data_IF_874284714513
#
_entry.id   IF_874284714513
#
_cell.length_a   1.000
_cell.length_b   1.000
_cell.length_c   1.000
_cell.angle_alpha   90.00
_cell.angle_beta   90.00
_cell.angle_gamma   90.00
#
_symmetry.space_group_name_H-M   'P 1'
#
loop_
_entity.id
_entity.type
_entity.pdbx_description
1 polymer ?
#
# COMPACT_ATOMS: atom_id res chain seq x y z
N UNK A 1 21.30 -35.99 26.50
CA UNK A 1 22.38 -35.78 27.78
C UNK A 1 21.85 -38.00 28.15
N UNK A 2 23.26 -38.05 28.59
CA UNK A 2 23.78 -39.47 28.95
C UNK A 2 22.44 -40.22 30.17
N UNK A 3 21.55 -39.49 30.62
CA UNK A 3 20.44 -40.25 31.65
C UNK A 3 19.31 -40.31 31.66
N UNK A 4 18.79 -40.14 29.88
CA UNK A 4 17.59 -39.81 29.65
C UNK A 4 15.96 -39.26 30.21
N UNK A 5 16.48 -38.75 31.20
CA UNK A 5 15.61 -37.56 32.28
C UNK A 5 15.29 -36.47 31.77
N UNK A 6 15.94 -35.90 30.25
CA UNK A 6 15.30 -34.99 29.70
C UNK A 6 13.81 -35.01 29.35
N UNK A 7 13.27 -35.82 28.90
CA UNK A 7 11.69 -35.73 29.06
C UNK A 7 11.02 -35.68 30.10
N UNK A 8 11.60 -35.71 31.38
CA UNK A 8 10.58 -35.70 32.72
C UNK A 8 10.51 -33.79 32.75
N UNK A 9 12.09 -33.27 32.16
CA UNK A 9 12.16 -31.89 32.43
C UNK A 9 10.92 -31.17 30.66
N UNK A 10 11.23 -31.66 29.62
CA UNK A 10 10.62 -31.28 28.46
C UNK A 10 9.22 -31.39 28.55
N UNK A 11 9.04 -32.77 28.58
CA UNK A 11 7.22 -32.81 28.27
C UNK A 11 6.69 -31.41 29.21
N UNK A 12 6.84 -31.37 30.71
CA UNK A 12 5.75 -30.17 31.11
C UNK A 12 6.22 -28.93 30.47
N UNK A 13 7.52 -29.17 29.85
CA UNK A 13 7.73 -27.78 29.19
C UNK A 13 6.79 -27.57 27.74
N UNK A 14 6.80 -28.40 27.14
CA UNK A 14 5.85 -28.34 26.01
C UNK A 14 4.30 -28.34 26.51
N UNK A 15 3.79 -28.75 27.49
CA UNK A 15 2.53 -28.50 27.81
C UNK A 15 1.86 -26.67 28.27
N UNK A 16 2.96 -26.21 28.59
CA UNK A 16 3.51 -24.61 29.43
C UNK A 16 2.82 -23.72 27.17
N UNK A 17 3.72 -24.56 26.69
CA UNK A 17 4.17 -24.06 25.29
C UNK A 17 2.30 -23.94 24.58
N UNK A 18 2.25 -25.24 24.58
CA UNK A 18 0.73 -25.99 24.68
C UNK A 18 -0.41 -24.97 24.64
N UNK A 19 -0.27 -24.62 25.83
CA UNK A 19 -1.49 -23.69 26.39
C UNK A 19 -1.44 -22.07 25.64
N UNK A 20 -0.18 -21.60 25.87
CA UNK A 20 -0.18 -20.58 25.23
C UNK A 20 -0.80 -20.07 23.49
N UNK A 21 0.43 -21.09 22.84
CA UNK A 21 -0.25 -21.64 21.67
C UNK A 21 -1.90 -21.83 21.70
N UNK A 22 -2.74 -22.33 22.45
CA UNK A 22 -3.96 -22.80 22.66
C UNK A 22 -4.88 -21.77 22.89
N UNK A 23 -4.71 -20.14 23.48
CA UNK A 23 -5.21 -19.51 23.97
C UNK A 23 -4.50 -18.59 22.85
N UNK A 24 -3.73 -18.41 22.20
CA UNK A 24 -3.38 -18.02 21.04
C UNK A 24 -3.83 -17.83 20.16
N UNK A 25 -4.24 -19.20 19.27
CA UNK A 25 -5.32 -19.98 18.31
C UNK A 25 -6.51 -19.61 18.71
N UNK A 26 -7.09 -19.79 19.70
CA UNK A 26 -8.74 -18.89 20.00
C UNK A 26 -8.58 -17.69 20.08
N UNK A 27 -7.89 -16.57 20.44
CA UNK A 27 -7.93 -15.38 20.45
C UNK A 27 -7.59 -14.81 18.88
N UNK A 28 -7.10 -15.70 17.98
CA UNK A 28 -6.79 -15.08 16.91
C UNK A 28 -7.88 -15.91 16.11
N UNK A 29 -8.49 -16.89 16.60
CA UNK A 29 -10.14 -17.29 15.69
C UNK A 29 -11.51 -16.67 16.01
N UNK A 30 -11.19 -15.98 17.04
CA UNK A 30 -12.23 -14.81 16.80
C UNK A 30 -12.57 -13.49 15.61
N UNK A 31 -13.80 -13.46 15.19
CA UNK A 31 -13.95 -12.42 14.14
C UNK A 31 -14.14 -11.08 14.45
N UNK A 32 -13.06 -10.62 13.79
CA UNK A 32 -12.59 -9.36 13.99
C UNK A 32 -11.14 -9.27 14.68
N UNK A 33 -10.62 -10.00 14.60
CA UNK A 33 -9.16 -10.51 15.53
C UNK A 33 -8.15 -9.69 14.34
N UNK A 34 -8.42 -9.83 13.86
CA UNK A 34 -7.57 -8.69 12.79
C UNK A 34 -8.36 -7.64 12.05
N UNK A 35 -8.44 -6.31 12.37
CA UNK A 35 -8.98 -5.61 11.85
C UNK A 35 -8.21 -4.85 11.29
N UNK A 36 -7.86 -4.72 9.87
CA UNK A 36 -6.86 -4.26 9.02
C UNK A 36 -7.77 -2.32 8.84
N UNK A 37 -6.79 -1.74 9.19
CA UNK A 37 -6.89 -0.36 8.78
C UNK A 37 -6.03 0.08 8.20
N UNK A 38 -6.59 1.32 7.53
CA UNK A 38 -5.20 1.84 6.47
C UNK A 38 -4.34 2.82 7.59
N UNK A 39 -3.17 2.28 6.96
CA UNK A 39 -1.61 3.00 7.59
C UNK A 39 -1.73 4.65 8.35
N UNK A 40 -2.28 4.71 9.46
CA UNK A 40 -2.16 5.99 9.53
C UNK A 40 -0.84 6.61 10.06
N UNK A 41 -0.54 8.06 9.75
CA UNK A 41 0.63 8.68 10.32
C UNK A 41 0.96 8.51 11.32
N UNK A 42 2.27 8.47 11.74
CA UNK A 42 2.86 8.59 13.20
C UNK A 42 2.55 9.67 14.63
N UNK A 43 1.80 10.69 13.60
CA UNK A 43 0.90 12.00 14.78
C UNK A 43 -0.04 11.54 14.97
N UNK A 44 -0.55 10.56 14.71
CA UNK A 44 -2.25 10.12 14.48
C UNK A 44 -1.70 9.31 16.73
N UNK A 45 -1.22 8.51 16.39
CA UNK A 45 -0.89 7.66 17.88
C UNK A 45 -0.47 9.31 19.20
N UNK A 46 0.20 10.17 18.67
CA UNK A 46 0.27 11.21 19.57
C UNK A 46 -0.86 12.01 20.11
N UNK A 47 -2.20 12.15 18.77
CA UNK A 47 -3.58 13.06 18.96
C UNK A 47 -3.97 11.89 19.69
N UNK A 48 -4.16 10.67 19.65
CA UNK A 48 -5.37 9.72 20.01
C UNK A 48 -4.46 9.45 21.43
N UNK A 49 -3.57 8.94 21.77
CA UNK A 49 -2.87 9.10 22.92
C UNK A 49 -3.35 10.34 23.76
N UNK A 50 -2.83 11.61 23.30
CA UNK A 50 -2.98 12.46 23.83
C UNK A 50 -4.55 12.89 24.21
N UNK A 51 -5.71 12.72 24.09
CA UNK A 51 -7.09 12.90 24.09
C UNK A 51 -7.22 11.83 24.84
N UNK A 52 -6.83 10.56 24.78
CA UNK A 52 -7.26 9.23 25.85
C UNK A 52 -6.27 9.58 27.48
N UNK A 53 -5.25 10.33 27.30
CA UNK A 53 -4.73 10.92 28.64
C UNK A 53 -5.34 11.89 29.51
N UNK A 54 -6.07 13.15 28.41
CA UNK A 54 -6.74 13.96 29.08
C UNK A 54 -7.96 13.66 29.75
N UNK A 55 -8.32 12.39 28.77
CA UNK A 55 -9.72 11.19 29.23
C UNK A 55 -9.61 10.96 30.98
N UNK A 56 -8.11 10.71 31.21
CA UNK A 56 -7.97 9.89 32.27
C UNK A 56 -7.56 10.58 33.05
N UNK A 57 -7.00 12.13 33.27
CA UNK A 57 -6.07 12.85 33.76
C UNK A 57 -7.41 13.78 34.55
N UNK A 58 -8.32 14.39 34.01
CA UNK A 58 -9.42 15.07 34.44
C UNK A 58 -10.80 14.00 35.05
N UNK A 59 -11.03 14.56 36.08
CA UNK A 59 -12.11 13.67 37.04
C UNK A 59 -13.44 14.67 36.66
N UNK A 60 -13.31 16.18 36.08
CA UNK A 60 -14.72 17.05 35.74
C UNK A 60 -15.00 16.74 34.73
N UNK A 61 -16.49 17.27 34.32
CA UNK A 61 -17.38 17.15 32.82
C UNK A 61 -15.83 17.53 31.93
N UNK A 62 -15.37 18.88 31.99
CA UNK A 62 -13.77 18.85 31.23
C UNK A 62 -13.29 18.17 30.48
N UNK A 63 -13.40 16.70 31.34
CA UNK A 63 -12.91 15.52 31.07
C UNK A 63 -13.50 14.96 29.38
N UNK A 64 -14.91 15.52 28.85
CA UNK A 64 -15.11 15.35 27.95
C UNK A 64 -14.54 16.07 26.43
N UNK A 65 -13.78 17.22 26.58
CA UNK A 65 -12.89 18.01 25.67
C UNK A 65 -12.13 17.11 25.32
N UNK A 66 -11.53 15.87 25.81
CA UNK A 66 -10.54 15.22 25.05
C UNK A 66 -11.07 14.04 24.02
N UNK A 67 -12.64 13.41 23.85
CA UNK A 67 -13.13 13.18 23.05
C UNK A 67 -13.30 13.50 22.08
N UNK A 68 -13.40 14.99 21.72
CA UNK A 68 -13.27 16.11 20.69
C UNK A 68 -12.01 15.37 19.84
N UNK A 69 -10.81 15.63 20.52
CA UNK A 69 -10.10 15.30 19.36
C UNK A 69 -9.72 13.86 18.97
N UNK A 70 -10.11 12.69 19.88
CA UNK A 70 -10.49 11.39 19.24
C UNK A 70 -11.04 11.22 18.52
N UNK A 71 -12.44 11.29 18.51
CA UNK A 71 -13.59 11.49 17.72
C UNK A 71 -12.95 11.64 15.87
N UNK A 72 -12.23 13.66 16.59
CA UNK A 72 -11.77 14.26 15.35
C UNK A 72 -10.93 13.30 14.12
N UNK A 73 -10.03 12.75 14.68
CA UNK A 73 -8.89 11.89 14.70
C UNK A 73 -9.30 10.45 13.87
N UNK A 74 -10.29 10.22 14.12
CA UNK A 74 -11.22 8.62 13.99
C UNK A 74 -11.65 8.65 12.79
N UNK A 75 -12.10 9.98 12.84
CA UNK A 75 -13.05 10.13 11.62
C UNK A 75 -11.76 10.60 10.47
N UNK A 76 -10.92 11.39 10.23
CA UNK A 76 -9.92 12.07 9.86
C UNK A 76 -9.42 10.39 9.15
N UNK A 77 -8.96 9.75 9.96
CA UNK A 77 -8.57 8.50 9.46
C UNK A 77 -9.31 7.58 8.74
N UNK A 78 -10.60 7.79 8.94
CA UNK A 78 -11.56 6.73 8.33
C UNK A 78 -12.09 7.70 6.87
N UNK A 79 -11.74 8.90 6.70
CA UNK A 79 -11.68 9.90 5.40
C UNK A 79 -10.32 9.62 4.43
N UNK A 80 -9.25 8.94 4.93
CA UNK A 80 -7.95 8.87 4.64
C UNK A 80 -7.89 8.62 2.98
N UNK A 81 -7.98 8.83 2.34
CA UNK A 81 -7.61 7.88 1.20
C UNK A 81 -6.44 6.89 0.75
N UNK A 82 -6.82 5.75 0.68
CA UNK A 82 -5.89 5.16 -0.25
C UNK A 82 -5.03 5.59 -1.37
N UNK A 83 -4.12 4.73 -1.38
CA UNK A 83 -3.15 5.14 -2.84
C UNK A 83 -3.82 4.16 -3.78
N UNK A 84 -3.73 4.76 -4.78
CA UNK A 84 -4.66 4.17 -6.56
C UNK A 84 -3.59 2.94 -7.12
N UNK A 85 -2.35 3.44 -7.10
CA UNK A 85 -1.36 2.73 -7.72
C UNK A 85 -0.19 2.65 -7.08
N UNK A 86 0.27 1.30 -6.52
CA UNK A 86 1.57 1.41 -5.86
C UNK A 86 2.66 0.35 -6.51
N UNK A 87 3.77 1.31 -7.04
CA UNK A 87 4.67 1.15 -7.87
C UNK A 87 6.55 0.34 -6.69
N UNK A 88 6.77 -0.71 -6.70
CA UNK A 88 8.12 -0.63 -6.33
C UNK A 88 9.06 -0.62 -7.16
N UNK A 89 9.95 0.39 -6.31
CA UNK A 89 11.56 0.65 -6.64
C UNK A 89 12.14 -0.08 -7.93
N UNK A 90 11.93 -1.74 -7.97
CA UNK A 90 12.50 -2.29 -8.93
C UNK A 90 11.91 -3.12 -10.03
N UNK A 91 10.93 -2.04 -10.03
CA UNK A 91 9.60 -2.28 -11.19
C UNK A 91 8.95 -4.01 -11.16
N UNK A 92 9.23 -4.66 -10.53
CA UNK A 92 8.69 -6.18 -10.63
C UNK A 92 7.46 -6.02 -9.86
N UNK A 93 7.02 -5.51 -8.73
CA UNK A 93 5.15 -5.54 -8.21
C UNK A 93 4.44 -4.34 -8.72
N UNK A 94 3.70 -4.04 -9.65
CA UNK A 94 2.76 -3.30 -9.31
C UNK A 94 1.45 -3.58 -9.01
N UNK A 95 0.47 -2.83 -8.16
CA UNK A 95 -0.58 -3.02 -7.33
C UNK A 95 -1.56 -1.97 -7.71
N UNK A 96 -2.75 -2.22 -8.47
CA UNK A 96 -3.76 -0.78 -8.38
C UNK A 96 -5.24 -1.36 -7.64
N UNK A 97 -5.90 -0.41 -7.19
CA UNK A 97 -7.16 -0.03 -6.45
C UNK A 97 -7.80 -0.54 -8.05
N UNK A 98 -8.94 -1.69 -7.74
CA UNK A 98 -9.62 -1.91 -8.81
C UNK A 98 -11.37 -1.49 -8.21
N UNK A 99 -12.36 -1.05 -9.07
CA UNK A 99 -13.68 -0.25 -8.40
C UNK A 99 -14.36 -0.87 -7.48
N UNK A 100 -13.87 -2.24 -7.49
CA UNK A 100 -14.59 -3.24 -5.82
C UNK A 100 -14.04 -2.94 -4.78
N UNK A 101 -13.39 -2.26 -4.43
CA UNK A 101 -12.38 -1.62 -3.65
C UNK A 101 -10.98 -2.79 -3.37
N UNK A 102 -11.46 -3.98 -4.96
CA UNK A 102 -9.88 -5.00 -4.08
C UNK A 102 -9.09 -4.36 -4.80
N UNK A 103 -7.39 -4.94 -4.61
CA UNK A 103 -6.72 -4.61 -4.92
C UNK A 103 -5.97 -5.48 -6.00
N UNK A 104 -5.46 -5.27 -7.07
CA UNK A 104 -5.20 -6.12 -8.11
C UNK A 104 -3.50 -6.15 -8.42
N UNK A 105 -3.07 -6.51 -8.76
CA UNK A 105 -1.69 -7.14 -8.49
C UNK A 105 -1.33 -7.87 -10.02
N UNK A 106 0.09 -7.48 -10.67
CA UNK A 106 0.74 -7.84 -11.74
C UNK A 106 1.41 -9.02 -11.56
N UNK A 107 1.74 -9.84 -10.68
CA UNK A 107 2.04 -11.13 -10.21
C UNK A 107 1.71 -11.14 -9.25
N UNK A 108 1.15 -12.74 -8.80
CA UNK A 108 0.94 -12.83 -6.98
C UNK A 108 2.05 -14.14 -6.75
N UNK A 109 3.08 -14.56 -8.06
CA UNK A 109 4.14 -15.32 -7.74
C UNK A 109 5.19 -14.50 -7.24
N UNK A 110 5.87 -13.31 -7.62
CA UNK A 110 6.80 -12.57 -7.09
C UNK A 110 6.10 -11.76 -5.69
N UNK A 111 7.12 -11.81 -4.58
CA UNK A 111 6.88 -10.20 -3.63
C UNK A 111 5.92 -10.32 -2.54
N UNK A 112 5.86 -11.73 -2.15
CA UNK A 112 4.23 -12.16 -1.05
C UNK A 112 4.89 -10.82 -0.10
N UNK A 113 6.28 -10.74 0.53
CA UNK A 113 6.03 -10.10 1.75
C UNK A 113 5.54 -8.73 1.23
N UNK A 114 5.74 -7.93 0.10
CA UNK A 114 5.45 -6.66 -0.69
C UNK A 114 4.12 -6.41 -0.54
N UNK A 115 3.37 -7.45 -1.06
CA UNK A 115 2.21 -7.75 -0.97
C UNK A 115 1.28 -8.22 -0.13
N UNK A 116 1.80 -8.64 0.57
CA UNK A 116 1.01 -9.09 2.25
C UNK A 116 1.14 -7.52 2.83
N UNK A 117 2.04 -6.83 2.90
CA UNK A 117 2.12 -5.22 3.42
C UNK A 117 1.43 -4.53 3.06
N UNK A 118 1.19 -4.48 1.46
CA UNK A 118 0.59 -3.59 1.13
C UNK A 118 -1.08 -3.89 1.00
N UNK A 119 -1.39 -5.21 1.04
CA UNK A 119 -2.90 -5.44 1.15
C UNK A 119 -3.54 -4.98 2.61
N UNK A 120 -2.64 -5.25 3.93
CA UNK A 120 -2.68 -4.75 4.92
C UNK A 120 -2.75 -3.53 4.72
N UNK A 121 -2.22 -2.54 4.39
CA UNK A 121 -1.67 -0.85 4.48
C UNK A 121 -3.56 -0.72 4.03
N UNK A 122 -3.82 -1.33 2.68
CA UNK A 122 -5.14 -1.09 2.07
C UNK A 122 -6.18 -1.28 2.81
N UNK A 123 -5.73 -2.33 3.96
CA UNK A 123 -7.16 -3.03 4.23
C UNK A 123 -7.77 -3.85 3.81
N UNK A 124 -7.55 -4.37 2.37
CA UNK A 124 -7.47 -5.50 1.96
C UNK A 124 -7.42 -7.28 1.74
N UNK A 125 -8.32 -8.23 2.22
CA UNK A 125 -7.63 -9.23 2.64
C UNK A 125 -7.38 -10.42 1.69
N UNK A 126 -7.43 -9.80 -0.14
CA UNK A 126 -7.87 -10.19 -0.79
C UNK A 126 -6.97 -9.80 -1.96
N UNK A 127 -5.59 -10.30 -2.49
CA UNK A 127 -4.97 -10.44 -3.62
C UNK A 127 -5.91 -10.69 -4.92
N UNK A 128 -6.33 -10.00 -5.97
CA UNK A 128 -6.70 -10.27 -7.32
C UNK A 128 -5.60 -10.05 -8.31
N UNK A 129 -5.46 -11.48 -9.00
CA UNK A 129 -4.18 -11.01 -10.09
C UNK A 129 -5.03 -10.23 -11.27
N UNK A 130 -3.67 -9.23 -12.01
CA UNK A 130 -4.30 -8.13 -13.51
C UNK A 130 -5.14 -9.46 -14.25
N UNK A 131 -6.01 -8.86 -15.11
CA UNK A 131 -6.81 -9.64 -16.10
C UNK A 131 -5.60 -10.20 -16.97
N UNK A 132 -5.94 -11.16 -17.67
CA UNK A 132 -4.82 -11.68 -18.72
C UNK A 132 -5.36 -11.18 -20.51
N UNK A 133 -4.38 -10.93 -20.88
CA UNK A 133 -4.32 -10.40 -22.14
C UNK A 133 -5.89 -10.11 -22.76
N UNK A 134 -6.56 -9.40 -23.35
CA UNK A 134 -7.91 -9.84 -23.55
C UNK A 134 -9.19 -9.73 -22.58
N UNK A 135 -8.76 -10.35 -21.58
CA UNK A 135 -10.29 -10.27 -20.84
C UNK A 135 -10.08 -9.69 -19.62
N UNK A 136 -9.90 -8.19 -19.81
CA UNK A 136 -10.21 -7.70 -18.24
C UNK A 136 -11.71 -6.74 -18.77
N UNK A 137 -11.98 -7.30 -17.41
CA UNK A 137 -13.90 -6.06 -16.66
C UNK A 137 -13.44 -5.08 -17.23
N UNK A 138 -14.08 -4.53 -18.04
CA UNK A 138 -13.75 -2.93 -18.43
C UNK A 138 -15.06 -1.87 -16.92
N UNK A 139 -15.45 -2.90 -16.07
CA UNK A 139 -15.94 -2.28 -15.10
C UNK A 139 -14.94 -2.59 -13.37
N UNK A 140 -13.82 -3.15 -13.77
CA UNK A 140 -13.01 -3.23 -13.00
C UNK A 140 -11.97 -1.77 -13.01
N UNK A 141 -11.86 -1.09 -13.77
CA UNK A 141 -10.90 -0.09 -14.16
C UNK A 141 -9.67 -0.04 -14.85
N UNK A 142 -9.37 -1.70 -15.60
CA UNK A 142 -7.91 -2.23 -15.78
C UNK A 142 -7.86 -3.17 -16.96
N UNK A 143 -7.76 -2.26 -17.75
CA UNK A 143 -7.64 -3.32 -19.19
C UNK A 143 -5.71 -3.50 -19.44
N UNK A 144 -5.76 -5.03 -19.45
CA UNK A 144 -4.05 -5.12 -19.76
C UNK A 144 -3.92 -6.09 -21.29
N UNK A 145 -3.20 -5.99 -21.88
CA UNK A 145 -2.40 -7.27 -23.05
C UNK A 145 -1.05 -7.11 -22.44
N UNK A 146 -0.33 -7.74 -23.77
CA UNK A 146 0.91 -8.32 -23.25
C UNK A 146 2.18 -7.27 -22.86
N UNK A 147 1.70 -6.22 -22.81
CA UNK A 147 2.74 -4.87 -23.35
C UNK A 147 2.51 -3.67 -22.30
N UNK A 148 1.28 -3.46 -21.95
CA UNK A 148 0.89 -2.60 -21.01
C UNK A 148 -0.64 -2.62 -20.87
N UNK A 149 -1.36 -2.04 -19.29
CA UNK A 149 -2.18 -1.75 -19.02
C UNK A 149 -2.66 -0.57 -19.06
N UNK A 150 -3.87 -0.49 -19.67
CA UNK A 150 -4.63 0.82 -19.24
C UNK A 150 -5.37 0.84 -17.85
N UNK A 151 -5.39 1.92 -17.09
CA UNK A 151 -5.83 1.85 -15.79
C UNK A 151 -6.94 3.49 -15.59
N UNK A 152 -7.66 2.97 -15.39
CA UNK A 152 -8.72 4.25 -15.35
C UNK A 152 -9.36 4.45 -13.48
N UNK A 153 -8.53 5.31 -12.47
CA UNK A 153 -8.82 5.37 -11.23
C UNK A 153 -10.15 5.63 -11.12
N UNK A 154 -11.12 5.37 -9.82
CA UNK A 154 -12.24 5.88 -9.72
C UNK A 154 -12.54 7.33 -9.30
N UNK A 155 -11.12 7.42 -9.08
CA UNK A 155 -11.40 8.98 -8.42
C UNK A 155 -10.55 10.20 -9.52
N UNK A 156 -10.32 10.25 -10.42
CA UNK A 156 -10.04 10.73 -11.55
C UNK A 156 -10.43 11.17 -12.79
N UNK A 157 -11.97 10.79 -12.62
CA UNK A 157 -12.83 11.32 -13.68
C UNK A 157 -12.41 10.47 -14.84
N UNK A 158 -12.17 11.47 -15.88
CA UNK A 158 -12.19 10.69 -17.30
C UNK A 158 -10.98 10.32 -17.42
N UNK A 159 -9.64 10.85 -16.68
CA UNK A 159 -8.46 10.53 -16.52
C UNK A 159 -8.20 8.71 -17.31
N UNK A 160 -7.07 8.53 -17.94
CA UNK A 160 -6.32 7.67 -18.33
C UNK A 160 -5.27 7.30 -18.23
N UNK A 161 -4.62 6.44 -17.11
CA UNK A 161 -3.34 6.22 -16.79
C UNK A 161 -2.69 4.95 -18.04
N UNK A 162 -1.30 4.79 -18.34
CA UNK A 162 -0.91 3.51 -19.19
C UNK A 162 0.29 3.15 -18.12
N UNK A 163 0.31 1.74 -17.80
CA UNK A 163 1.56 0.90 -17.29
C UNK A 163 1.96 0.27 -18.20
N UNK A 164 3.27 0.77 -18.13
CA UNK A 164 3.71 0.38 -19.57
C UNK A 164 5.08 -1.21 -19.20
N UNK A 165 5.05 -2.45 -19.67
CA UNK A 165 6.19 -3.01 -19.62
C UNK A 165 7.14 -3.23 -21.08
N UNK A 166 6.96 -2.55 -22.01
CA UNK A 166 7.98 -2.36 -22.97
C UNK A 166 8.02 -0.86 -23.99
N UNK A 167 9.06 -1.04 -24.44
CA UNK A 167 9.06 0.09 -25.37
C UNK A 167 8.28 0.45 -26.11
N UNK A 168 7.53 -0.55 -27.13
CA UNK A 168 6.36 -0.61 -27.94
C UNK A 168 5.46 -0.28 -27.36
N UNK A 169 4.71 -0.14 -26.27
CA UNK A 169 3.80 0.39 -25.60
C UNK A 169 3.58 1.73 -24.92
N UNK A 170 4.32 1.92 -24.84
CA UNK A 170 5.11 3.59 -23.96
C UNK A 170 4.93 4.19 -25.80
N UNK A 171 5.57 3.56 -26.60
CA UNK A 171 5.82 4.03 -28.37
C UNK A 171 4.09 4.83 -28.53
N UNK A 172 3.16 3.59 -28.05
CA UNK A 172 1.93 3.72 -28.60
C UNK A 172 1.29 4.66 -27.82
N UNK A 173 1.27 4.81 -26.64
CA UNK A 173 0.55 5.35 -25.68
C UNK A 173 0.92 7.18 -25.12
N UNK A 174 1.97 7.31 -25.58
CA UNK A 174 2.78 8.76 -25.59
C UNK A 174 2.33 9.49 -26.25
N UNK A 175 1.61 10.25 -25.39
CA UNK A 175 1.11 11.71 -26.22
C UNK A 175 -0.55 11.30 -26.29
N UNK A 176 -1.17 9.77 -25.85
CA UNK A 176 -2.57 9.71 -25.66
C UNK A 176 -3.51 9.80 -24.87
N UNK A 177 -2.30 9.61 -23.33
CA UNK A 177 -2.77 9.25 -22.20
C UNK A 177 -2.61 10.31 -21.59
N UNK A 178 -2.90 10.23 -20.16
CA UNK A 178 -2.56 11.58 -19.56
C UNK A 178 -1.56 11.49 -18.58
N UNK A 179 -1.16 10.33 -18.37
CA UNK A 179 -0.12 10.33 -16.67
C UNK A 179 0.39 8.53 -17.95
N UNK A 180 1.44 8.65 -17.44
CA UNK A 180 2.33 6.78 -18.16
C UNK A 180 3.12 6.59 -16.34
N UNK A 181 3.32 5.46 -16.40
CA UNK A 181 3.89 4.77 -15.24
C UNK A 181 4.91 3.79 -16.07
N UNK A 182 6.14 3.91 -16.67
CA UNK A 182 6.80 3.34 -17.33
C UNK A 182 7.83 2.26 -16.41
N UNK A 183 7.64 0.87 -16.26
CA UNK A 183 8.84 0.10 -16.05
C UNK A 183 9.88 -0.39 -16.74
N UNK A 184 9.89 0.30 -18.25
CA UNK A 184 11.15 0.08 -18.56
C UNK A 184 11.26 1.80 -18.60
N UNK A 185 12.63 2.19 -19.09
CA UNK A 185 13.51 3.46 -19.20
C UNK A 185 13.23 3.94 -20.46
N UNK A 186 12.34 5.52 -20.04
CA UNK A 186 11.77 6.25 -21.41
C UNK A 186 13.26 7.40 -21.55
N UNK A 187 13.55 6.92 -23.01
CA UNK A 187 15.06 7.43 -23.60
C UNK A 187 14.54 8.20 -24.82
N UNK A 188 13.03 8.76 -25.10
CA UNK A 188 12.40 9.91 -25.71
C UNK A 188 11.65 10.84 -24.94
N UNK A 189 11.83 12.16 -25.80
CA UNK A 189 10.53 12.99 -25.29
C UNK A 189 9.13 12.37 -25.41
N UNK A 190 8.73 12.03 -24.23
CA UNK A 190 7.36 11.69 -23.76
C UNK A 190 6.88 12.98 -23.35
N UNK A 191 6.10 13.69 -23.49
CA UNK A 191 4.98 14.48 -22.92
C UNK A 191 3.68 14.58 -23.04
N UNK A 192 2.73 14.10 -21.61
CA UNK A 192 1.77 13.80 -21.07
C UNK A 192 1.36 15.05 -20.21
N UNK A 193 -0.21 14.85 -19.81
CA UNK A 193 -0.64 16.11 -19.25
C UNK A 193 -0.58 16.05 -17.66
N UNK A 194 -0.22 14.83 -17.11
CA UNK A 194 0.47 15.17 -16.09
C UNK A 194 1.89 14.57 -15.42
N UNK A 195 2.55 13.94 -16.71
CA UNK A 195 3.70 13.72 -16.32
C UNK A 195 4.13 12.34 -16.78
N UNK A 196 5.46 11.97 -16.25
CA UNK A 196 5.75 9.95 -16.62
C UNK A 196 6.75 10.52 -15.47
N UNK A 197 6.08 8.66 -14.91
CA UNK A 197 7.22 7.85 -13.63
C UNK A 197 7.68 6.69 -14.63
N UNK A 198 9.11 6.83 -14.72
CA UNK A 198 9.81 5.72 -15.70
C UNK A 198 10.60 5.05 -14.69
N UNK A 199 11.57 3.84 -15.14
CA UNK A 199 12.14 2.96 -14.16
C UNK A 199 13.33 3.70 -13.92
N UNK A 200 13.61 4.47 -14.13
CA UNK A 200 14.67 5.51 -13.52
C UNK A 200 14.47 5.97 -12.32
N UNK A 201 13.08 6.83 -12.41
CA UNK A 201 12.48 7.27 -11.32
C UNK A 201 12.28 6.30 -10.01
N UNK A 202 11.47 5.03 -10.41
CA UNK A 202 11.46 4.08 -9.36
C UNK A 202 12.70 3.70 -9.12
N UNK A 203 14.15 3.51 -9.61
CA UNK A 203 14.78 3.38 -8.95
C UNK A 203 15.98 4.25 -8.16
N UNK A 204 15.37 5.79 -8.96
CA UNK A 204 16.09 6.79 -7.81
C UNK A 204 15.18 7.26 -6.10
N UNK A 205 13.81 6.77 -6.38
CA UNK A 205 13.02 7.45 -5.67
C UNK A 205 12.38 6.28 -5.06
N UNK A 206 12.38 5.29 -4.96
CA UNK A 206 12.11 3.74 -4.91
C UNK A 206 10.56 3.79 -5.13
N UNK A 207 9.73 2.79 -4.09
CA UNK A 207 8.44 2.81 -3.83
C UNK A 207 7.75 4.12 -4.33
N UNK A 208 7.21 3.81 -4.95
CA UNK A 208 5.63 5.29 -5.47
C UNK A 208 4.43 4.74 -5.07
N UNK A 209 4.09 5.57 -4.16
CA UNK A 209 2.68 5.66 -3.71
C UNK A 209 1.61 6.96 -4.95
N UNK A 210 0.89 6.48 -5.62
CA UNK A 210 0.62 7.01 -6.16
C UNK A 210 -1.16 7.22 -6.04
N UNK A 211 -2.07 8.50 -5.49
CA UNK A 211 -3.13 8.47 -5.70
C UNK A 211 -3.57 9.82 -6.60
N UNK A 212 -4.73 9.37 -7.81
CA UNK A 212 -5.39 10.15 -8.56
C UNK A 212 -6.48 10.77 -7.89
N UNK A 213 -6.35 12.03 -8.59
CA UNK A 213 -7.62 13.18 -8.36
C UNK A 213 -7.77 14.08 -9.29
N UNK A 214 -9.12 14.77 -9.47
CA UNK A 214 -9.36 15.25 -10.98
C UNK A 214 -8.27 16.24 -11.19
N UNK A 215 -7.49 16.92 -10.53
CA UNK A 215 -6.29 17.93 -10.69
C UNK A 215 -4.94 17.33 -10.45
N UNK A 216 -4.68 15.79 -10.82
CA UNK A 216 -3.43 15.36 -10.89
C UNK A 216 -2.98 13.89 -9.88
N UNK A 217 -2.10 13.76 -10.49
CA UNK A 217 -1.00 12.56 -9.55
C UNK A 217 -0.27 13.10 -8.28
N UNK A 218 -0.73 12.94 -7.23
CA UNK A 218 -0.23 13.01 -5.91
C UNK A 218 0.44 11.83 -5.54
N UNK A 219 2.04 12.01 -5.66
CA UNK A 219 2.60 11.17 -6.18
C UNK A 219 3.73 11.32 -4.77
N UNK A 220 3.60 10.25 -3.56
CA UNK A 220 4.65 9.62 -2.50
C UNK A 220 5.45 8.89 -2.74
N UNK A 221 6.62 9.42 -2.65
CA UNK A 221 7.95 8.15 -2.70
C UNK A 221 8.80 7.61 -1.24
N UNK A 222 9.43 6.79 -1.60
CA UNK A 222 10.14 6.61 -0.53
C UNK A 222 11.52 7.74 0.09
N UNK A 223 12.27 8.09 -1.19
CA UNK A 223 13.03 9.23 -0.87
C UNK A 223 12.82 10.30 -0.44
N UNK A 224 11.26 10.78 -0.38
CA UNK A 224 10.94 12.16 0.26
C UNK A 224 10.67 11.34 2.39
N UNK A 225 10.27 10.41 2.03
CA UNK A 225 9.84 10.31 3.89
C UNK A 225 11.45 9.63 4.22
N UNK A 226 12.37 8.82 3.98
CA UNK A 226 12.96 8.55 4.38
C UNK A 226 14.39 9.42 4.47
N UNK A 227 14.42 10.38 3.89
CA UNK A 227 15.70 11.50 3.31
C UNK A 227 16.63 11.07 3.00
N UNK A 228 17.47 11.99 2.76
CA UNK A 228 19.22 11.37 2.01
C UNK A 228 19.72 10.94 2.98
N UNK A 229 19.89 9.57 2.82
CA UNK A 229 20.77 8.99 3.37
C UNK A 229 22.39 8.13 2.74
N UNK A 230 23.18 7.75 3.38
CA UNK A 230 24.65 7.73 2.64
C UNK A 230 24.86 6.58 1.45
N UNK A 231 23.64 6.15 2.15
CA UNK A 231 23.63 4.43 1.60
C UNK A 231 22.35 4.51 0.43
N UNK A 232 22.07 5.24 0.13
CA UNK A 232 20.37 5.85 -0.72
C UNK A 232 21.07 6.52 -2.00
N UNK A 233 20.76 5.91 -3.59
CA UNK A 233 20.87 6.73 -4.56
C UNK A 233 20.89 8.47 -4.21
N UNK A 234 21.60 8.75 -4.57
CA UNK A 234 21.66 10.26 -4.91
C UNK A 234 20.19 10.76 -5.38
N UNK A 235 19.82 11.94 -4.95
CA UNK A 235 18.38 12.35 -5.36
C UNK A 235 18.69 14.13 -5.82
N UNK A 236 18.64 14.46 -7.07
CA UNK A 236 19.15 15.45 -7.98
C UNK A 236 17.95 16.83 -6.85
N UNK A 237 18.51 17.20 -6.37
CA UNK A 237 17.50 18.56 -6.13
C UNK A 237 16.65 19.40 -6.75
N UNK A 238 15.89 19.36 -7.22
CA UNK A 238 15.18 20.28 -8.63
C UNK A 238 14.43 21.93 -7.51
#
# INVERSE_FOLDING_TARGET
MPLGLEQVALVPMGWGIGIILGVAEQASSMPGSQIHATAAPAWFAFVFAGGLCWLCIWRSKWRLLGLAPVVAILVLLALQKSPDLLVTGDAELTAVRLDNDHVGFSTLRRGKFTRDTWLAMMSEPEAVAWPQSGKGDPAAGLRCDSLGCLYRPPDAGEASIAIEFGVAALADDCGKVDFIVSLVPVRRDCSTTWGVVDRFDLWRYGTHAITFTPEGPAIETVAQERGERPWAPAVDRE
#
